data_IF_890682983439
#
_entry.id   IF_890682983439
#
_cell.length_a   1.000
_cell.length_b   1.000
_cell.length_c   1.000
_cell.angle_alpha   90.00
_cell.angle_beta   90.00
_cell.angle_gamma   90.00
#
_symmetry.space_group_name_H-M   'P 1'
#
loop_
_entity.id
_entity.type
_entity.pdbx_description
1 polymer ?
#
# COMPACT_ATOMS: atom_id res chain seq x y z
N UNK A 1 -9.28 -14.65 16.07
CA UNK A 1 -9.53 -12.97 15.84
C UNK A 1 -9.91 -13.13 14.44
N UNK A 2 -10.91 -12.57 13.42
CA UNK A 2 -10.51 -12.67 12.03
C UNK A 2 -10.04 -10.91 11.85
N UNK A 3 -9.04 -10.98 10.65
CA UNK A 3 -8.10 -9.73 10.31
C UNK A 3 -9.57 -9.43 9.11
N UNK A 4 -10.09 -8.17 8.88
CA UNK A 4 -10.65 -7.80 7.74
C UNK A 4 -9.16 -7.21 6.82
N UNK A 5 -9.86 -7.84 5.59
CA UNK A 5 -9.08 -7.50 4.08
C UNK A 5 -9.55 -5.93 3.97
N UNK A 6 -8.98 -5.29 3.25
CA UNK A 6 -9.42 -4.34 2.10
C UNK A 6 -10.14 -4.08 0.94
N UNK A 7 -11.46 -3.71 0.78
CA UNK A 7 -12.13 -4.38 -0.79
C UNK A 7 -11.08 -3.89 -1.76
N UNK A 8 -11.11 -4.06 -3.20
CA UNK A 8 -9.92 -4.31 -4.38
C UNK A 8 -9.87 -2.81 -4.48
N UNK A 9 -8.90 -2.36 -4.54
CA UNK A 9 -8.64 -0.99 -5.03
C UNK A 9 -9.71 -0.54 -6.39
N UNK A 10 -10.51 0.81 -6.71
CA UNK A 10 -10.88 1.36 -7.70
C UNK A 10 -10.01 2.47 -8.08
N UNK A 11 -9.84 2.78 -9.48
CA UNK A 11 -9.21 3.69 -9.55
C UNK A 11 -9.78 5.01 -9.87
N UNK A 12 -9.66 6.00 -9.38
CA UNK A 12 -10.00 7.17 -9.03
C UNK A 12 -9.05 8.40 -10.37
N UNK A 13 -10.38 9.05 -10.73
CA UNK A 13 -10.21 9.12 -12.33
C UNK A 13 -9.21 10.52 -12.11
N UNK A 14 -9.35 10.95 -11.36
CA UNK A 14 -8.48 12.13 -11.53
C UNK A 14 -7.27 12.13 -10.74
N UNK A 15 -6.63 10.88 -10.69
CA UNK A 15 -5.75 10.79 -10.15
C UNK A 15 -4.92 9.95 -11.72
N UNK A 16 -3.43 10.10 -11.36
CA UNK A 16 -2.83 9.70 -12.73
C UNK A 16 -2.45 8.16 -12.63
N UNK A 17 -2.48 7.48 -13.81
CA UNK A 17 -2.26 5.69 -14.32
C UNK A 17 -1.28 5.79 -13.22
N UNK A 18 -0.37 6.26 -12.94
CA UNK A 18 1.19 5.67 -11.89
C UNK A 18 0.52 5.99 -10.43
N UNK A 19 -0.01 6.61 -9.81
CA UNK A 19 -1.09 6.83 -8.66
C UNK A 19 -1.82 5.78 -8.47
N UNK A 20 -2.55 5.32 -9.41
CA UNK A 20 -3.93 4.61 -8.84
C UNK A 20 -2.80 2.85 -9.28
N UNK A 21 -2.00 2.88 -9.77
CA UNK A 21 -0.83 1.75 -9.53
C UNK A 21 -0.49 1.97 -8.30
N UNK A 22 0.44 2.43 -8.07
CA UNK A 22 0.98 2.41 -6.51
C UNK A 22 -0.03 2.38 -5.30
N UNK A 23 -1.39 2.97 -5.11
CA UNK A 23 -2.17 2.59 -4.45
C UNK A 23 -3.13 1.17 -4.36
N UNK A 24 -3.19 0.91 -5.64
CA UNK A 24 -3.72 -0.86 -6.00
C UNK A 24 -2.66 -1.62 -5.49
N UNK A 25 -1.18 -1.64 -5.94
CA UNK A 25 0.30 -2.17 -5.29
C UNK A 25 0.09 -1.99 -3.50
N UNK A 26 -0.12 -0.81 -2.80
CA UNK A 26 -0.27 -0.79 -1.55
C UNK A 26 -1.88 -1.50 -1.00
N UNK A 27 -2.76 -1.10 -1.54
CA UNK A 27 -3.96 -2.36 -0.99
C UNK A 27 -3.55 -3.35 -1.06
N UNK A 28 -2.89 -4.45 -1.94
CA UNK A 28 -2.33 -5.29 -2.15
C UNK A 28 -1.33 -6.12 -1.02
N UNK A 29 -0.88 -5.16 -0.45
CA UNK A 29 0.48 -5.23 0.44
C UNK A 29 -0.61 -6.01 1.89
N UNK A 30 -1.53 -4.46 2.10
CA UNK A 30 -2.71 -4.52 3.22
C UNK A 30 -3.15 -5.83 3.52
N UNK A 31 -3.43 -6.51 2.08
CA UNK A 31 -4.68 -7.59 2.16
C UNK A 31 -3.87 -8.52 2.81
N UNK A 32 -2.82 -8.54 1.78
CA UNK A 32 -1.07 -10.05 2.12
C UNK A 32 -0.64 -9.90 3.30
N UNK A 33 -0.60 -8.73 4.24
CA UNK A 33 -0.43 -9.20 5.41
C UNK A 33 -1.51 -8.81 6.31
N UNK A 34 -2.98 -8.90 5.98
CA UNK A 34 -4.22 -9.36 6.90
C UNK A 34 -4.56 -10.81 7.02
N UNK A 35 -4.04 -11.69 5.63
CA UNK A 35 -4.24 -13.08 5.23
C UNK A 35 -3.39 -13.77 6.64
N UNK A 36 -1.99 -13.31 6.48
CA UNK A 36 -0.61 -13.89 7.17
C UNK A 36 -1.17 -13.78 8.76
N UNK A 37 -1.52 -12.64 9.04
CA UNK A 37 -2.46 -12.15 10.16
C UNK A 37 -3.28 -12.83 10.78
N UNK A 38 -4.23 -13.31 9.81
CA UNK A 38 -5.32 -14.03 10.10
C UNK A 38 -5.12 -15.28 10.09
N UNK A 39 -4.63 -15.87 9.65
CA UNK A 39 -4.08 -17.37 9.65
C UNK A 39 -3.02 -18.01 10.51
N UNK A 40 -3.59 -17.21 11.76
CA UNK A 40 -3.14 -17.05 13.18
C UNK A 40 -2.19 -17.81 13.53
N UNK A 41 -0.99 -18.35 12.79
CA UNK A 41 0.43 -19.14 12.90
C UNK A 41 1.51 -18.22 12.78
N UNK A 42 1.82 -17.51 13.84
CA UNK A 42 3.71 -16.19 13.74
C UNK A 42 4.56 -17.71 13.55
N UNK A 43 5.07 -18.06 12.61
CA UNK A 43 6.51 -18.84 12.13
C UNK A 43 7.20 -17.60 12.20
N UNK A 44 8.80 -18.03 12.11
CA UNK A 44 9.48 -16.91 11.59
C UNK A 44 9.26 -17.04 10.45
N UNK A 45 9.19 -17.78 9.41
CA UNK A 45 8.62 -17.62 7.58
C UNK A 45 7.38 -16.75 8.04
N UNK A 46 6.57 -16.61 8.80
CA UNK A 46 5.44 -15.51 8.60
C UNK A 46 5.86 -14.28 9.29
N UNK A 47 6.93 -14.09 9.88
CA UNK A 47 7.64 -12.99 10.65
C UNK A 47 7.90 -12.18 9.92
N UNK A 48 9.01 -13.11 8.81
CA UNK A 48 9.68 -12.77 7.94
C UNK A 48 9.32 -12.40 6.45
N UNK A 49 8.18 -12.80 6.09
CA UNK A 49 6.93 -12.78 5.05
C UNK A 49 6.23 -10.70 5.81
N UNK A 50 5.81 -10.86 6.65
CA UNK A 50 5.47 -9.66 7.35
C UNK A 50 6.71 -8.40 7.14
N UNK A 51 7.80 -8.61 7.70
CA UNK A 51 8.65 -7.83 7.46
C UNK A 51 9.05 -7.17 6.02
N UNK A 52 9.10 -7.83 5.35
CA UNK A 52 9.05 -7.67 3.77
C UNK A 52 8.27 -6.77 3.28
N UNK A 53 6.63 -7.40 3.77
CA UNK A 53 5.54 -6.46 3.32
C UNK A 53 5.89 -5.40 3.48
N UNK A 54 6.24 -5.05 5.06
CA UNK A 54 6.37 -3.69 5.49
C UNK A 54 7.42 -3.06 4.86
N UNK A 55 8.68 -3.67 4.47
CA UNK A 55 9.72 -2.99 3.96
C UNK A 55 8.95 -2.36 2.50
N UNK A 56 8.74 -3.42 1.49
CA UNK A 56 8.22 -3.18 0.70
C UNK A 56 6.83 -2.07 0.63
N UNK A 57 6.13 -1.84 1.68
CA UNK A 57 5.12 -0.59 1.84
C UNK A 57 5.44 0.46 2.04
N UNK A 58 6.44 0.64 2.22
CA UNK A 58 7.27 1.97 2.76
C UNK A 58 8.00 2.27 1.76
N UNK A 59 8.56 1.56 1.07
CA UNK A 59 8.86 1.98 -0.52
C UNK A 59 7.84 2.67 -1.12
N UNK A 60 6.36 2.08 -1.50
CA UNK A 60 5.39 2.33 -2.09
C UNK A 60 4.82 3.87 -1.49
N UNK A 61 4.99 4.11 -0.08
CA UNK A 61 4.56 4.79 0.26
C UNK A 61 5.56 6.44 -0.06
N UNK A 62 6.88 6.21 -0.03
CA UNK A 62 7.73 6.87 -0.19
C UNK A 62 7.72 7.50 -2.10
N UNK A 63 7.37 6.41 -2.86
CA UNK A 63 6.90 6.45 -4.35
C UNK A 63 5.57 7.32 -4.19
N UNK A 64 4.91 7.24 -3.89
CA UNK A 64 3.29 7.98 -3.26
C UNK A 64 3.58 9.37 -3.31
N UNK A 65 4.69 9.52 -2.14
CA UNK A 65 4.62 10.95 -1.81
C UNK A 65 5.83 11.79 -3.20
N UNK A 66 6.47 10.92 -3.30
CA UNK A 66 7.28 11.55 -4.59
C UNK A 66 6.33 12.20 -5.69
N UNK A 67 5.35 10.81 -6.04
CA UNK A 67 4.39 11.41 -7.18
C UNK A 67 3.14 12.61 -6.67
N UNK A 68 2.95 13.15 -5.20
CA UNK A 68 2.08 13.99 -4.83
C UNK A 68 2.98 15.18 -4.87
N UNK A 69 4.21 15.09 -4.95
CA UNK A 69 5.06 16.44 -4.32
C UNK A 69 5.01 17.11 -5.69
N UNK A 70 4.75 16.85 -6.93
CA UNK A 70 4.38 17.61 -8.18
C UNK A 70 3.10 18.36 -8.13
N UNK A 71 2.15 17.72 -7.51
CA UNK A 71 0.66 17.70 -7.54
C UNK A 71 0.41 19.51 -6.49
N UNK A 72 0.82 19.17 -5.66
CA UNK A 72 1.15 20.07 -4.00
C UNK A 72 2.24 21.47 -3.97
N UNK A 73 2.80 20.93 -5.61
CA UNK A 73 3.87 22.24 -5.97
C UNK A 73 2.73 23.11 -7.15
N UNK A 74 2.07 22.45 -7.45
CA UNK A 74 1.33 23.18 -8.23
C UNK A 74 0.24 24.43 -7.32
N UNK A 75 -0.57 23.70 -6.61
CA UNK A 75 -1.51 24.19 -5.65
C UNK A 75 -0.67 25.58 -5.01
N UNK A 76 0.05 25.14 -4.40
CA UNK A 76 1.26 26.54 -3.99
C UNK A 76 1.96 27.40 -5.07
N UNK A 77 1.88 27.84 -5.82
CA UNK A 77 2.70 28.41 -7.11
C UNK A 77 0.91 29.26 -7.62
N UNK A 78 -0.70 29.40 -7.26
CA UNK A 78 -1.33 29.88 -7.40
C UNK A 78 -1.95 30.36 -5.95
#
# INVERSE_FOLDING_TARGET
MTVEHLPEWTDIPAASDRINDLMRQDTALINEAARLLDAGHYTDDTVDQLQDIWAESIDVEAKLTKARAPELDWLHRT
#
